data_IF_222367239174
#
_entry.id   IF_222367239174
#
_cell.length_a   1.000
_cell.length_b   1.000
_cell.length_c   1.000
_cell.angle_alpha   90.00
_cell.angle_beta   90.00
_cell.angle_gamma   90.00
#
_symmetry.space_group_name_H-M   'P 1'
#
loop_
_entity.id
_entity.type
_entity.pdbx_description
1 polymer ?
#
# COMPACT_ATOMS: atom_id res chain seq x y z
N UNK A 1 -11.28 -0.26 -4.99
CA UNK A 1 -10.29 0.81 -4.11
C UNK A 1 -10.41 2.30 -3.54
N UNK A 2 -11.33 2.65 -3.70
CA UNK A 2 -12.23 3.64 -2.62
C UNK A 2 -11.89 3.56 -1.11
N UNK A 3 -12.10 1.96 -0.36
CA UNK A 3 -12.30 1.91 0.69
C UNK A 3 -10.64 2.24 1.51
N UNK A 4 -9.59 1.17 0.60
CA UNK A 4 -8.30 1.19 0.87
C UNK A 4 -7.70 2.64 0.66
N UNK A 5 -8.41 3.37 -0.40
CA UNK A 5 -7.30 4.64 -0.28
C UNK A 5 -8.02 5.43 1.02
N UNK A 6 -9.16 5.13 1.41
CA UNK A 6 -9.84 5.91 2.71
C UNK A 6 -8.77 5.29 4.00
N UNK A 7 -9.00 4.06 4.00
CA UNK A 7 -8.22 3.50 5.11
C UNK A 7 -6.38 3.38 5.39
N UNK A 8 -5.90 3.85 4.19
CA UNK A 8 -4.70 3.87 3.96
C UNK A 8 -3.94 5.46 4.13
N UNK A 9 -4.94 6.01 4.15
CA UNK A 9 -5.02 7.21 4.13
C UNK A 9 -4.52 7.84 2.22
N UNK A 10 -4.42 7.37 1.38
CA UNK A 10 -3.74 7.63 0.05
C UNK A 10 -4.82 8.14 -0.83
N UNK A 11 -4.58 9.37 -1.54
CA UNK A 11 -5.65 9.49 -2.43
C UNK A 11 -5.68 8.40 -3.74
N UNK A 12 -6.79 8.47 -3.99
CA UNK A 12 -7.54 7.21 -5.25
C UNK A 12 -6.09 7.22 -6.20
N UNK A 13 -6.16 8.29 -6.53
CA UNK A 13 -5.08 8.86 -7.86
C UNK A 13 -3.66 8.40 -7.89
N UNK A 14 -2.83 8.83 -6.47
CA UNK A 14 -2.04 8.10 -5.88
C UNK A 14 -1.40 6.44 -5.20
N UNK A 15 -2.76 6.06 -4.89
CA UNK A 15 -2.77 4.72 -5.37
C UNK A 15 -2.59 4.38 -6.20
N UNK A 16 -3.40 4.39 -7.44
CA UNK A 16 -3.39 3.78 -8.35
C UNK A 16 -2.12 4.00 -9.52
N UNK A 17 -1.40 5.08 -9.13
CA UNK A 17 0.27 5.63 -9.69
C UNK A 17 0.93 4.69 -8.85
N UNK A 18 0.92 4.49 -7.91
CA UNK A 18 1.81 3.81 -6.48
C UNK A 18 2.05 2.12 -7.15
N UNK A 19 0.86 1.09 -7.81
CA UNK A 19 0.38 0.28 -8.01
C UNK A 19 -0.06 0.01 -9.48
N UNK A 20 0.33 1.11 -10.27
CA UNK A 20 0.57 0.94 -11.37
C UNK A 20 1.77 0.15 -12.08
N UNK A 21 1.42 -0.79 -13.22
CA UNK A 21 2.43 -1.55 -13.83
C UNK A 21 3.86 -1.33 -14.16
N UNK A 22 5.01 -1.57 -13.61
CA UNK A 22 6.45 -0.63 -13.60
C UNK A 22 6.20 0.17 -12.26
N UNK A 23 5.08 0.76 -11.67
CA UNK A 23 5.55 1.63 -10.52
C UNK A 23 6.82 1.11 -9.42
N UNK A 24 7.53 1.54 -9.06
CA UNK A 24 8.17 1.72 -7.95
C UNK A 24 7.76 2.57 -6.41
N UNK A 25 6.58 1.91 -5.81
CA UNK A 25 6.02 2.15 -4.71
C UNK A 25 7.09 2.28 -3.45
N UNK A 26 7.13 3.17 -2.65
CA UNK A 26 7.91 3.47 -1.57
C UNK A 26 7.47 2.50 -0.43
N UNK A 27 8.15 1.56 0.63
CA UNK A 27 8.05 0.39 1.05
C UNK A 27 6.80 1.11 2.33
N UNK A 28 6.96 2.31 2.47
CA UNK A 28 5.46 3.77 3.91
C UNK A 28 4.54 3.16 2.55
N UNK A 29 4.39 3.19 1.48
CA UNK A 29 3.16 3.32 0.39
C UNK A 29 2.76 1.95 0.38
N UNK A 30 3.72 1.01 0.07
CA UNK A 30 2.90 -0.55 0.70
C UNK A 30 3.05 -1.00 2.00
N UNK A 31 3.76 -0.62 3.12
CA UNK A 31 3.02 -1.01 4.69
C UNK A 31 1.54 -0.23 5.04
N UNK A 32 1.34 0.95 4.51
CA UNK A 32 -0.30 1.72 4.59
C UNK A 32 -1.04 0.61 3.81
N UNK A 33 -1.21 0.43 2.10
CA UNK A 33 -1.85 -0.29 2.23
C UNK A 33 -1.65 -1.71 2.84
N UNK A 34 -1.06 -2.58 2.97
CA UNK A 34 -1.17 -3.69 3.73
C UNK A 34 -2.02 -3.47 5.18
N UNK A 35 -1.76 -2.47 5.52
CA UNK A 35 -2.41 -2.04 7.15
C UNK A 35 -3.60 -2.26 6.78
N UNK A 36 -4.16 -1.59 5.97
CA UNK A 36 -5.69 -0.97 5.42
C UNK A 36 -6.30 -2.25 5.46
N UNK A 37 -5.22 -3.38 4.63
CA UNK A 37 -6.10 -4.40 4.69
C UNK A 37 -6.11 -5.64 5.92
N UNK A 38 -5.51 -5.13 6.97
CA UNK A 38 -5.60 -5.66 8.32
C UNK A 38 -4.09 -6.73 8.22
N UNK A 39 -3.14 -6.59 7.06
CA UNK A 39 -1.84 -7.59 6.75
C UNK A 39 -1.01 -6.83 7.61
N UNK A 40 -0.32 -8.04 8.43
CA UNK A 40 0.43 -7.67 9.26
C UNK A 40 2.39 -8.40 8.73
N UNK A 41 3.32 -7.43 8.28
CA UNK A 41 4.30 -7.96 7.89
C UNK A 41 5.22 -8.41 9.12
N UNK A 42 5.59 -9.61 8.68
CA UNK A 42 6.90 -10.28 9.64
C UNK A 42 7.97 -10.24 8.66
N UNK A 43 9.62 -9.92 9.24
CA UNK A 43 10.40 -10.13 8.57
C UNK A 43 11.46 -11.07 9.36
N UNK A 44 11.71 -12.12 8.51
CA UNK A 44 13.13 -13.49 9.23
C UNK A 44 13.71 -13.74 8.86
N UNK A 45 14.68 -14.14 9.10
CA UNK A 45 16.06 -14.27 8.78
C UNK A 45 15.84 -15.59 7.95
N UNK A 46 16.57 -15.63 7.10
CA UNK A 46 16.92 -17.29 5.97
C UNK A 46 16.97 -18.12 6.83
#
# INVERSE_FOLDING_TARGET
>A
MSAIAQESGLGRESLYKAFAPGAKPRYETVQKVLHSLGVKINVSAA
#
